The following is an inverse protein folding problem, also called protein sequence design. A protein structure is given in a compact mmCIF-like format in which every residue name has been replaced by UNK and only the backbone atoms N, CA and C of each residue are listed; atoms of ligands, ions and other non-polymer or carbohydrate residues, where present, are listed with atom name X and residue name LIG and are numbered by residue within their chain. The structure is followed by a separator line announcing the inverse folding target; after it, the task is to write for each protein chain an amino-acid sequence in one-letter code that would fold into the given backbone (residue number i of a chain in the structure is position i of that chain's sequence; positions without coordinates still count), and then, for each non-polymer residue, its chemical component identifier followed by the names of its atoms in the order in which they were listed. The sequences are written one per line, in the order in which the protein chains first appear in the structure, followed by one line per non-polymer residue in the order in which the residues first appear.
data_IF_833410851336
#
_entry.id   IF_833410851336
#
_cell.length_a   1.000
_cell.length_b   1.000
_cell.length_c   1.000
_cell.angle_alpha   90.00
_cell.angle_beta   90.00
_cell.angle_gamma   90.00
#
_symmetry.space_group_name_H-M   'P 1'
#
loop_
_entity.id
_entity.type
_entity.pdbx_description
1 polymer ?
#
# COMPACT_ATOMS: atom_id res chain seq x y z
N UNK A 1 52.74 23.72 37.02
CA UNK A 1 54.42 24.72 37.21
C UNK A 1 55.51 23.48 35.86
N UNK A 2 55.49 23.94 34.60
CA UNK A 2 55.73 25.22 33.76
C UNK A 2 55.48 24.60 32.14
N UNK A 3 54.88 25.55 31.50
CA UNK A 3 56.10 25.53 29.94
C UNK A 3 57.05 25.52 30.14
N UNK A 4 57.92 25.78 28.87
CA UNK A 4 57.95 27.01 27.50
C UNK A 4 57.93 26.32 26.20
N UNK A 5 56.88 27.35 25.80
CA UNK A 5 56.92 28.54 25.20
C UNK A 5 58.05 28.68 24.48
N UNK A 6 57.92 28.75 22.84
CA UNK A 6 58.04 30.23 21.32
C UNK A 6 58.75 29.38 20.47
N UNK A 7 58.55 30.06 19.12
CA UNK A 7 57.77 31.30 18.92
C UNK A 7 58.64 31.49 17.21
N UNK A 8 56.66 32.01 16.57
CA UNK A 8 56.62 31.85 15.28
C UNK A 8 57.87 32.26 14.02
N UNK A 9 57.24 32.06 12.55
CA UNK A 9 57.13 33.07 11.93
C UNK A 9 56.45 31.93 10.48
N UNK A 10 54.93 32.66 10.34
CA UNK A 10 54.42 33.54 9.32
C UNK A 10 55.29 33.41 7.87
N UNK A 11 53.91 32.81 6.94
CA UNK A 11 54.03 33.70 5.95
C UNK A 11 52.43 33.36 5.29
N UNK A 12 51.61 34.41 5.07
CA UNK A 12 50.65 34.31 4.74
C UNK A 12 50.79 34.81 3.53
N UNK A 13 49.84 34.71 2.71
CA UNK A 13 49.25 35.10 1.30
C UNK A 13 47.88 34.24 1.04
N UNK A 14 47.13 35.07 1.73
CA UNK A 14 46.16 35.97 0.73
C UNK A 14 46.24 35.44 -0.66
N UNK A 15 44.85 35.34 -1.17
CA UNK A 15 43.65 36.10 -1.31
C UNK A 15 42.01 35.29 -1.66
N UNK A 16 41.41 35.47 -0.53
CA UNK A 16 40.09 35.79 -0.86
C UNK A 16 40.18 36.53 -2.35
N UNK A 17 39.19 35.86 -3.52
CA UNK A 17 37.88 36.26 -4.31
C UNK A 17 36.56 36.03 -3.73
N UNK A 18 35.70 36.81 -3.35
CA UNK A 18 34.82 36.83 -2.28
C UNK A 18 33.69 36.47 -3.72
N UNK A 19 32.67 35.34 -3.31
CA UNK A 19 31.68 35.69 -4.13
C UNK A 19 30.44 36.02 -5.36
N UNK A 20 29.29 35.27 -5.24
CA UNK A 20 28.35 35.00 -5.87
C UNK A 20 28.11 34.53 -7.21
N UNK A 21 27.55 33.13 -7.05
CA UNK A 21 26.05 32.72 -7.42
C UNK A 21 25.89 31.54 -6.96
N UNK A 22 24.66 31.50 -7.21
CA UNK A 22 23.24 30.81 -6.71
C UNK A 22 23.23 29.36 -7.54
N UNK A 23 22.97 28.48 -7.59
CA UNK A 23 22.77 27.30 -7.82
C UNK A 23 22.85 25.95 -7.08
N UNK A 24 21.49 25.77 -6.67
CA UNK A 24 21.32 24.13 -5.80
C UNK A 24 21.28 23.73 -7.69
N UNK A 25 21.71 22.38 -7.40
CA UNK A 25 21.24 21.58 -7.70
C UNK A 25 20.53 20.34 -7.03
N UNK A 26 19.14 20.53 -7.55
CA UNK A 26 18.18 19.15 -6.45
C UNK A 26 18.67 17.90 -7.11
N UNK A 27 18.52 17.11 -6.34
CA UNK A 27 18.71 15.39 -5.92
C UNK A 27 17.58 14.81 -7.10
N UNK A 28 18.30 14.73 -8.05
CA UNK A 28 17.62 13.30 -9.47
C UNK A 28 16.89 12.20 -8.58
N UNK A 29 15.70 12.12 -8.14
CA UNK A 29 14.74 10.82 -8.14
C UNK A 29 14.27 10.59 -9.72
N UNK A 30 14.76 8.80 -9.86
CA UNK A 30 14.18 8.40 -10.75
C UNK A 30 12.66 8.09 -10.51
N UNK A 31 12.12 8.71 -11.63
CA UNK A 31 10.94 8.43 -11.80
C UNK A 31 9.88 6.97 -10.65
N UNK A 32 9.51 7.52 -9.70
CA UNK A 32 8.44 6.79 -9.45
C UNK A 32 7.34 7.66 -9.61
N UNK A 33 6.31 7.22 -10.56
CA UNK A 33 5.20 8.10 -10.90
C UNK A 33 4.18 7.48 -9.86
N UNK A 34 4.26 8.30 -8.24
CA UNK A 34 3.39 8.66 -7.67
C UNK A 34 1.83 9.06 -7.99
N UNK A 35 0.32 8.26 -7.64
CA UNK A 35 -0.41 8.88 -8.57
C UNK A 35 -0.83 10.77 -7.83
N UNK A 36 -0.62 11.60 -8.57
CA UNK A 36 -0.63 12.79 -8.53
C UNK A 36 -1.90 13.50 -9.12
N UNK A 37 -3.12 13.16 -8.42
CA UNK A 37 -4.41 13.61 -9.03
C UNK A 37 -4.44 14.85 -9.09
N UNK A 38 -4.34 15.65 -10.72
CA UNK A 38 -4.48 17.42 -10.69
C UNK A 38 -5.49 17.58 -9.74
N UNK A 39 -5.14 18.44 -8.78
CA UNK A 39 -5.77 19.30 -7.84
C UNK A 39 -5.79 18.88 -6.50
N UNK A 40 -5.21 19.85 -5.77
CA UNK A 40 -4.65 20.00 -4.44
C UNK A 40 -5.22 19.00 -3.82
N UNK A 41 -5.79 17.38 -3.94
CA UNK A 41 -6.13 16.46 -3.21
C UNK A 41 -4.62 15.30 -3.63
N UNK A 42 -3.71 15.14 -2.39
CA UNK A 42 -2.51 13.97 -2.42
C UNK A 42 -3.22 12.99 -1.90
N UNK A 43 -3.32 11.91 -2.82
CA UNK A 43 -3.18 10.43 -2.47
C UNK A 43 -2.30 9.81 -1.30
N UNK A 44 -1.92 8.77 -0.80
CA UNK A 44 -0.82 8.28 -0.36
C UNK A 44 -0.29 7.42 -1.25
N UNK A 45 0.96 8.14 -0.51
CA UNK A 45 2.27 7.88 -1.55
C UNK A 45 3.40 7.18 -0.95
N UNK A 46 3.11 6.56 0.61
CA UNK A 46 3.79 5.82 1.14
C UNK A 46 3.92 4.44 0.81
N UNK A 47 4.80 3.31 1.04
CA UNK A 47 4.83 2.02 1.13
C UNK A 47 4.39 1.20 2.36
N UNK A 48 4.50 1.78 3.40
CA UNK A 48 3.76 1.67 4.15
C UNK A 48 2.29 1.93 4.50
N UNK A 49 1.30 1.06 4.82
CA UNK A 49 -0.38 1.51 4.97
C UNK A 49 -0.43 2.47 6.53
N UNK A 50 -1.30 3.83 6.18
CA UNK A 50 -1.80 4.71 7.11
C UNK A 50 -2.07 4.03 8.39
N UNK A 51 -1.54 4.59 9.60
CA UNK A 51 -2.31 4.00 10.84
C UNK A 51 -3.43 4.02 11.01
N UNK A 52 -4.17 5.20 11.00
CA UNK A 52 -5.45 5.57 10.88
C UNK A 52 -6.77 4.88 10.77
N UNK A 53 -6.39 3.46 10.36
CA UNK A 53 -7.64 2.79 10.21
C UNK A 53 -6.49 1.15 10.69
N UNK A 54 -7.45 0.53 11.84
CA UNK A 54 -6.66 -0.64 12.36
C UNK A 54 -7.51 -1.74 12.12
N UNK A 55 -7.43 -2.63 11.58
CA UNK A 55 -7.86 -3.96 10.76
C UNK A 55 -7.85 -5.09 12.30
N UNK A 56 -9.31 -5.44 12.69
CA UNK A 56 -9.72 -5.94 14.12
C UNK A 56 -9.62 -7.39 13.53
N UNK A 57 -10.69 -7.89 12.46
CA UNK A 57 -11.09 -9.04 12.14
C UNK A 57 -11.40 -9.10 10.21
N UNK A 58 -11.20 -10.15 9.80
CA UNK A 58 -11.02 -10.39 8.41
C UNK A 58 -12.04 -11.78 8.49
N UNK A 59 -13.65 -11.75 7.22
CA UNK A 59 -14.17 -12.40 6.85
C UNK A 59 -13.48 -12.88 5.77
N UNK A 60 -13.42 -14.22 5.19
CA UNK A 60 -13.07 -14.48 3.69
C UNK A 60 -13.60 -15.75 3.72
N UNK A 61 -14.20 -15.52 1.86
CA UNK A 61 -15.01 -16.46 1.25
C UNK A 61 -14.17 -16.49 0.24
N UNK A 62 -13.68 -18.32 -0.58
CA UNK A 62 -12.59 -18.04 -1.26
C UNK A 62 -13.67 -19.04 -2.80
N UNK A 63 -13.60 -19.30 -3.47
CA UNK A 63 -14.63 -20.03 -4.26
C UNK A 63 -14.02 -20.04 -5.59
N UNK A 64 -12.50 -21.66 -5.89
CA UNK A 64 -11.43 -21.72 -7.27
C UNK A 64 -12.57 -22.56 -7.60
N UNK A 65 -11.75 -21.92 -9.19
CA UNK A 65 -12.18 -22.80 -10.34
C UNK A 65 -11.35 -23.20 -10.70
N UNK A 66 -11.06 -24.97 -10.61
CA UNK A 66 -9.90 -25.23 -11.57
C UNK A 66 -9.61 -25.72 -12.47
N UNK A 67 -10.95 -25.63 -13.42
CA UNK A 67 -11.04 -25.98 -14.66
C UNK A 67 -10.84 -24.36 -15.64
N UNK A 68 -10.63 -22.92 -15.10
CA UNK A 68 -10.56 -22.22 -15.87
C UNK A 68 -9.40 -21.64 -15.41
N UNK A 69 -8.65 -22.18 -14.10
CA UNK A 69 -7.72 -21.68 -13.57
C UNK A 69 -7.95 -20.41 -12.68
N UNK A 70 -9.04 -19.96 -12.19
CA UNK A 70 -9.29 -18.66 -11.56
C UNK A 70 -10.27 -19.19 -10.07
N UNK A 71 -10.09 -17.60 -9.67
CA UNK A 71 -11.00 -17.84 -8.24
C UNK A 71 -11.78 -16.68 -8.70
N UNK A 72 -13.08 -16.77 -7.61
CA UNK A 72 -13.83 -15.63 -6.82
C UNK A 72 -13.49 -15.67 -5.37
N UNK A 73 -13.63 -14.63 -4.78
CA UNK A 73 -13.61 -14.33 -3.50
C UNK A 73 -14.46 -13.34 -2.88
N UNK A 74 -14.76 -13.13 -1.32
CA UNK A 74 -15.22 -12.23 -1.08
C UNK A 74 -14.64 -12.06 0.47
N UNK A 75 -14.41 -10.55 0.63
CA UNK A 75 -13.87 -10.30 2.18
C UNK A 75 -14.68 -9.42 2.62
N UNK A 76 -14.76 -9.25 3.53
CA UNK A 76 -15.43 -8.65 5.02
C UNK A 76 -14.19 -8.38 6.06
N UNK A 77 -13.86 -6.85 5.85
CA UNK A 77 -13.06 -6.33 7.13
C UNK A 77 -13.39 -5.32 7.89
N UNK A 78 -13.35 -5.54 9.10
CA UNK A 78 -13.61 -4.96 10.22
C UNK A 78 -12.38 -3.75 10.66
N UNK A 79 -12.56 -3.02 10.68
CA UNK A 79 -11.33 -1.32 10.94
C UNK A 79 -12.03 -0.96 11.91
N UNK A 80 -11.27 -0.60 13.12
CA UNK A 80 -11.27 0.44 13.96
C UNK A 80 -10.44 1.69 13.39
N UNK A 81 -11.64 2.72 13.69
CA UNK A 81 -11.34 4.14 13.07
C UNK A 81 -10.32 5.06 14.34
N UNK A 82 -9.19 4.83 14.21
CA UNK A 82 -7.98 5.96 15.33
C UNK A 82 -8.05 7.39 15.31
N UNK A 83 -8.04 7.47 13.54
CA UNK A 83 -7.85 9.12 13.34
C UNK A 83 -9.35 8.85 12.76
N UNK A 84 -9.88 10.21 12.40
CA UNK A 84 -10.65 10.51 11.36
C UNK A 84 -10.37 11.24 10.05
N UNK A 85 -10.82 10.04 9.08
CA UNK A 85 -10.09 10.35 7.97
C UNK A 85 -11.32 9.91 6.75
N UNK A 86 -11.03 10.36 5.84
CA UNK A 86 -12.38 10.28 4.35
C UNK A 86 -11.50 9.18 3.64
N UNK A 87 -10.61 8.23 3.85
CA UNK A 87 -9.70 7.50 2.86
C UNK A 87 -9.87 6.33 3.36
N UNK A 88 -9.37 5.47 2.56
CA UNK A 88 -9.16 4.02 3.01
C UNK A 88 -7.99 3.40 1.69
N UNK A 89 -7.05 2.77 3.05
CA UNK A 89 -5.72 2.10 1.85
C UNK A 89 -5.61 0.26 2.37
N UNK A 90 -5.77 -0.32 1.27
CA UNK A 90 -5.26 -1.84 1.54
C UNK A 90 -4.34 -2.18 0.55
N UNK A 91 -4.04 -3.04 0.94
CA UNK A 91 -3.26 -3.74 -0.12
C UNK A 91 -3.75 -4.90 -1.04
N UNK A 92 -3.72 -4.59 -2.46
CA UNK A 92 -3.79 -5.70 -3.34
C UNK A 92 -2.99 -5.59 -4.66
N UNK A 93 -2.93 -7.29 -4.75
CA UNK A 93 -2.38 -7.68 -5.83
C UNK A 93 -2.31 -8.52 -7.00
N UNK A 94 -2.25 -8.27 -8.20
CA UNK A 94 -3.07 -9.46 -9.11
C UNK A 94 -4.57 -9.51 -9.22
N UNK A 95 -5.08 -8.78 -8.86
CA UNK A 95 -6.99 -8.59 -8.16
C UNK A 95 -7.59 -8.13 -8.72
N UNK A 96 -8.65 -8.13 -9.40
CA UNK A 96 -9.76 -7.45 -9.53
C UNK A 96 -10.57 -7.27 -8.54
N UNK A 97 -11.28 -6.08 -8.41
CA UNK A 97 -11.66 -5.76 -7.12
C UNK A 97 -13.09 -4.89 -6.96
N UNK A 98 -14.19 -5.70 -6.41
CA UNK A 98 -15.28 -4.46 -6.87
C UNK A 98 -15.90 -4.39 -4.92
N UNK A 99 -15.68 -2.89 -4.77
CA UNK A 99 -16.50 -2.37 -3.30
C UNK A 99 -17.58 -2.81 -3.49
N UNK A 100 -18.48 -3.55 -2.68
CA UNK A 100 -19.89 -4.36 -2.51
C UNK A 100 -20.47 -2.76 -1.46
N UNK A 101 -19.91 -2.64 -0.41
CA UNK A 101 -19.96 -2.19 0.65
C UNK A 101 -19.09 -1.69 1.59
N UNK A 102 -19.50 -0.26 1.97
CA UNK A 102 -18.39 0.16 3.47
C UNK A 102 -19.29 0.90 4.41
N UNK A 103 -19.86 0.60 5.32
CA UNK A 103 -20.54 0.89 6.34
C UNK A 103 -20.15 0.72 7.95
N UNK A 104 -21.42 1.54 8.61
CA UNK A 104 -20.49 1.48 10.25
C UNK A 104 -21.22 0.05 10.69
N UNK A 105 -20.43 -0.35 11.58
CA UNK A 105 -21.05 -1.68 12.51
C UNK A 105 -21.68 -1.64 13.20
N UNK A 106 -21.87 -1.08 14.01
CA UNK A 106 -23.38 -0.41 15.26
C UNK A 106 -24.19 0.08 14.61
N UNK A 107 -24.17 1.01 13.46
CA UNK A 107 -25.92 1.50 12.83
C UNK A 107 -26.00 0.96 11.50
N UNK A 108 -25.10 0.24 10.89
CA UNK A 108 -25.37 -0.41 9.76
C UNK A 108 -25.47 0.83 8.65
N UNK A 109 -25.04 2.33 9.16
CA UNK A 109 -25.10 2.68 7.84
C UNK A 109 -24.38 3.30 6.94
N UNK A 110 -24.63 3.24 5.88
CA UNK A 110 -24.26 3.27 4.68
C UNK A 110 -23.10 4.09 4.19
N UNK A 111 -21.78 4.04 4.41
CA UNK A 111 -20.43 5.07 3.99
C UNK A 111 -20.66 5.33 2.24
N UNK A 112 -20.80 6.75 1.95
CA UNK A 112 -20.71 6.40 0.18
C UNK A 112 -19.11 6.77 -0.53
N UNK A 113 -18.80 5.80 -0.81
CA UNK A 113 -17.50 5.82 -2.04
C UNK A 113 -17.39 6.93 -3.09
N UNK A 114 -16.84 8.28 -3.22
CA UNK A 114 -16.53 9.07 -3.86
C UNK A 114 -15.94 8.55 -5.15
N UNK A 115 -14.46 7.55 -5.01
CA UNK A 115 -13.83 7.24 -5.73
C UNK A 115 -12.81 6.22 -5.44
N UNK A 116 -12.21 5.31 -6.57
CA UNK A 116 -11.24 4.54 -5.79
C UNK A 116 -10.36 4.05 -6.87
N UNK A 117 -8.93 3.86 -6.93
CA UNK A 117 -8.36 2.96 -7.97
C UNK A 117 -6.99 2.28 -7.39
N UNK A 118 -6.42 1.56 -7.66
CA UNK A 118 -5.33 0.80 -7.78
C UNK A 118 -3.93 1.46 -8.02
N UNK A 119 -3.36 1.23 -7.18
CA UNK A 119 -1.71 1.64 -7.25
C UNK A 119 -1.00 0.58 -7.47
N UNK A 120 -0.57 0.50 -8.70
CA UNK A 120 0.47 -1.13 -9.15
C UNK A 120 1.51 -0.91 -8.71
N UNK A 121 2.27 0.33 -8.33
CA UNK A 121 3.77 -0.03 -7.84
C UNK A 121 3.35 -0.11 -6.69
N UNK A 122 2.59 0.45 -5.86
CA UNK A 122 2.76 0.19 -4.07
C UNK A 122 1.84 -0.89 -3.80
N UNK A 123 0.98 -1.98 -5.10
CA UNK A 123 0.47 -2.79 -4.76
C UNK A 123 -0.94 -2.29 -3.64
N UNK A 124 -1.27 -1.21 -3.63
CA UNK A 124 -2.71 -0.79 -2.86
C UNK A 124 -3.96 -0.09 -3.53
N UNK A 125 -5.22 -0.90 -3.03
CA UNK A 125 -5.88 -0.35 -2.98
C UNK A 125 -6.25 0.87 -2.45
N UNK A 126 -6.68 2.34 -3.00
CA UNK A 126 -7.04 3.64 -2.71
C UNK A 126 -8.47 3.47 -2.88
N UNK A 127 -9.63 3.79 -1.88
CA UNK A 127 -10.82 4.12 -1.37
C UNK A 127 -10.73 5.79 -1.05
N UNK A 128 -11.29 6.59 -1.78
CA UNK A 128 -11.61 7.84 -1.53
C UNK A 128 -13.28 8.10 -0.50
N UNK A 129 -13.33 8.69 0.15
CA UNK A 129 -15.48 8.66 0.71
C UNK A 129 -15.72 9.53 0.84
N UNK A 130 -17.12 10.02 0.61
CA UNK A 130 -17.61 11.22 0.76
C UNK A 130 -17.81 12.20 1.46
N UNK A 131 -17.57 11.34 3.07
CA UNK A 131 -17.29 11.72 4.21
C UNK A 131 -16.11 11.36 5.00
N UNK A 132 -16.01 12.19 6.14
CA UNK A 132 -15.24 11.58 7.34
C UNK A 132 -15.82 10.40 7.74
N UNK A 133 -14.54 9.41 8.34
CA UNK A 133 -15.25 8.72 9.35
C UNK A 133 -15.19 8.84 10.93
N UNK A 134 -16.08 8.38 11.36
CA UNK A 134 -16.15 9.24 13.27
C UNK A 134 -15.50 8.24 13.34
N UNK A 135 -14.52 9.08 14.52
CA UNK A 135 -13.53 8.77 15.41
C UNK A 135 -13.58 7.46 16.23
N UNK A 136 -13.19 6.65 16.77
CA UNK A 136 -13.42 5.17 17.69
C UNK A 136 -14.79 4.39 17.00
N UNK A 137 -14.98 4.60 15.72
CA UNK A 137 -16.25 3.71 15.68
C UNK A 137 -15.49 2.43 14.57
N UNK A 138 -16.14 1.49 14.66
CA UNK A 138 -15.97 0.50 13.93
C UNK A 138 -16.88 0.29 12.25
N UNK A 139 -15.94 0.30 11.55
CA UNK A 139 -16.58 -0.07 9.97
C UNK A 139 -16.23 -1.26 9.49
N UNK A 140 -17.18 -1.60 8.79
CA UNK A 140 -17.12 -3.22 7.70
C UNK A 140 -16.80 -2.84 6.03
N UNK A 141 -15.84 -3.36 5.91
CA UNK A 141 -15.18 -2.84 4.38
C UNK A 141 -15.52 -4.68 4.07
N UNK A 142 -16.63 -4.47 2.76
CA UNK A 142 -16.84 -5.33 2.08
C UNK A 142 -16.46 -5.35 0.73
N UNK A 143 -16.02 -6.41 0.37
CA UNK A 143 -14.98 -6.18 -1.16
C UNK A 143 -15.13 -7.81 -2.03
N UNK A 144 -15.95 -7.75 -2.76
CA UNK A 144 -15.19 -9.03 -4.14
C UNK A 144 -14.52 -9.17 -4.54
N UNK A 145 -13.45 -9.97 -5.06
CA UNK A 145 -12.73 -10.17 -5.65
C UNK A 145 -12.53 -11.78 -6.85
N UNK A 146 -11.35 -10.93 -7.76
CA UNK A 146 -11.28 -11.94 -8.59
C UNK A 146 -9.78 -12.30 -9.06
N UNK A 147 -9.36 -13.08 -8.91
CA UNK A 147 -7.79 -13.70 -9.57
C UNK A 147 -7.44 -14.93 -10.70
N UNK A 148 -6.22 -14.89 -10.96
CA UNK A 148 -5.94 -16.17 -11.38
C UNK A 148 -4.71 -16.92 -10.89
N UNK A 149 -5.58 -18.41 -10.86
CA UNK A 149 -4.50 -19.10 -10.02
C UNK A 149 -3.28 -19.10 -11.06
N UNK A 150 -2.63 -18.55 -10.97
CA UNK A 150 -0.90 -18.81 -11.22
C UNK A 150 -0.46 -19.88 -11.13
N UNK A 151 0.69 -19.60 -12.07
CA UNK A 151 1.87 -20.91 -11.61
C UNK A 151 3.50 -20.44 -10.81
N UNK A 152 2.60 -19.27 -10.02
CA UNK A 152 4.19 -18.95 -9.17
C UNK A 152 3.55 -19.19 -8.29
N UNK A 153 4.35 -19.99 -7.33
CA UNK A 153 4.41 -20.36 -6.09
C UNK A 153 4.51 -19.23 -4.95
N UNK A 154 3.44 -18.46 -5.16
CA UNK A 154 3.83 -16.99 -4.19
C UNK A 154 1.71 -16.78 -3.96
N UNK A 155 1.09 -16.34 -3.63
CA UNK A 155 -0.19 -16.11 -2.82
C UNK A 155 -1.10 -17.41 -2.85
N UNK A 156 -1.93 -17.14 -3.88
CA UNK A 156 -3.20 -18.46 -4.22
C UNK A 156 -2.81 -18.90 -5.25
N UNK A 157 -2.20 -19.95 -5.54
CA UNK A 157 -1.43 -20.89 -6.68
C UNK A 157 -2.18 -21.91 -7.00
N UNK A 158 -1.96 -22.75 -7.96
CA UNK A 158 -1.94 -23.84 -8.55
C UNK A 158 -0.73 -24.91 -8.38
N UNK A 159 -0.42 -26.12 -7.73
CA UNK A 159 0.32 -27.00 -8.20
C UNK A 159 -0.08 -28.07 -8.45
N UNK A 160 0.76 -29.17 -9.42
CA UNK A 160 0.33 -30.11 -9.83
C UNK A 160 1.38 -31.27 -9.54
N UNK A 161 0.45 -32.64 -9.31
CA UNK A 161 1.19 -33.62 -9.06
C UNK A 161 0.97 -35.37 -10.48
N UNK A 162 1.87 -36.07 -10.04
CA UNK A 162 1.82 -36.79 -11.74
C UNK A 162 1.69 -38.11 -10.83
N UNK A 163 0.41 -38.96 -11.33
CA UNK A 163 -0.39 -39.94 -11.08
C UNK A 163 -0.21 -40.86 -12.52
N UNK A 164 0.71 -42.02 -12.60
CA UNK A 164 1.17 -43.06 -13.55
C UNK A 164 1.60 -41.76 -15.14
N UNK A 165 2.14 -41.01 -14.93
CA UNK A 165 2.80 -39.93 -15.37
C UNK A 165 1.61 -38.90 -16.30
N UNK A 166 0.17 -38.71 -15.76
CA UNK A 166 -0.61 -38.34 -16.04
C UNK A 166 -0.44 -36.94 -15.32
N UNK A 167 -0.47 -35.38 -15.41
CA UNK A 167 -0.56 -34.40 -14.63
C UNK A 167 -1.61 -34.18 -13.95
N UNK A 168 -1.65 -34.02 -12.87
CA UNK A 168 -3.20 -33.95 -11.97
C UNK A 168 -2.76 -33.01 -11.44
N UNK A 169 -3.96 -31.59 -11.17
CA UNK A 169 -4.23 -30.45 -10.62
C UNK A 169 -4.89 -31.10 -9.28
N UNK A 170 -4.50 -30.95 -7.94
CA UNK A 170 -5.57 -30.94 -6.84
C UNK A 170 -5.17 -29.63 -5.83
N UNK A 171 -4.06 -29.09 -5.97
CA UNK A 171 -3.46 -28.11 -4.46
C UNK A 171 -3.66 -27.12 -5.03
N UNK A 172 -4.16 -26.65 -4.48
CA UNK A 172 -4.34 -25.36 -4.19
C UNK A 172 -3.14 -24.88 -2.94
N UNK A 173 -2.44 -24.21 -3.13
CA UNK A 173 -1.29 -23.58 -1.63
C UNK A 173 -1.35 -22.19 -1.66
N UNK A 174 -1.71 -21.73 -0.59
CA UNK A 174 -1.89 -19.98 -0.14
C UNK A 174 -0.17 -19.92 1.00
N UNK A 175 0.77 -19.20 -0.21
CA UNK A 175 2.37 -18.66 0.57
C UNK A 175 1.92 -17.26 0.48
N UNK A 176 2.21 -16.98 1.85
CA UNK A 176 2.51 -15.31 2.23
C UNK A 176 3.99 -15.36 3.01
N UNK A 177 4.81 -14.87 2.75
CA UNK A 177 6.55 -14.78 2.73
C UNK A 177 6.28 -13.38 3.70
#
# INVERSE_FOLDING_TARGET
MHTPVSKIAALTICCLFATLTYANSLDEPGNATACVISGNETCWNDLRLPKDLVPQSYEILIHPDLERFDFRGWSCVEVFVNTSVNYIVMHTKDLNITINDIRYKIYSEKIEVERHFINGELEQLFIKLSSHLLRHSAVLINVSFHGILNKKEQGFFRSSYKINSIPRFFEMLCQYQ
#
